data_IF_865659949611
#
_entry.id   IF_865659949611
#
_cell.length_a   1.000
_cell.length_b   1.000
_cell.length_c   1.000
_cell.angle_alpha   90.00
_cell.angle_beta   90.00
_cell.angle_gamma   90.00
#
_symmetry.space_group_name_H-M   'P 1'
#
loop_
_entity.id
_entity.type
_entity.pdbx_description
1 polymer ?
#
# COMPACT_ATOMS: atom_id res chain seq x y z
N UNK A 1 -20.08 1.92 14.06
CA UNK A 1 -18.69 1.28 13.50
C UNK A 1 -17.95 0.90 14.62
N UNK A 2 -17.44 -0.78 14.78
CA UNK A 2 -16.73 -1.13 15.49
C UNK A 2 -15.05 -0.51 15.18
N UNK A 3 -14.15 -1.03 15.53
CA UNK A 3 -13.08 -0.88 15.99
C UNK A 3 -12.26 -1.27 13.80
N UNK A 4 -12.69 -2.50 13.61
CA UNK A 4 -12.33 -3.32 12.91
C UNK A 4 -13.29 -3.05 11.43
N UNK A 5 -14.85 -2.51 11.45
CA UNK A 5 -15.07 -1.84 10.36
C UNK A 5 -14.48 -0.44 10.28
N UNK A 6 -13.77 0.06 11.01
CA UNK A 6 -13.63 1.71 11.17
C UNK A 6 -12.10 0.79 10.19
N UNK A 7 -11.08 0.49 10.53
CA UNK A 7 -9.89 0.15 9.74
C UNK A 7 -10.18 -0.50 8.53
N UNK A 8 -11.40 -1.16 8.03
CA UNK A 8 -11.80 -1.55 7.00
C UNK A 8 -11.93 -0.54 6.19
N UNK A 9 -13.18 1.15 6.56
CA UNK A 9 -13.12 2.24 6.09
C UNK A 9 -11.89 2.66 5.89
N UNK A 10 -11.06 3.05 6.96
CA UNK A 10 -9.81 3.79 6.50
C UNK A 10 -9.14 3.34 5.61
N UNK A 11 -8.68 2.05 5.04
CA UNK A 11 -8.20 0.98 3.73
C UNK A 11 -8.84 1.06 2.79
N UNK A 12 -10.31 1.51 2.83
CA UNK A 12 -10.87 1.62 1.64
C UNK A 12 -10.88 2.96 0.75
N UNK A 13 -10.93 3.51 2.02
CA UNK A 13 -11.07 5.11 1.69
C UNK A 13 -9.60 5.64 0.90
N UNK A 14 -8.42 5.13 1.61
CA UNK A 14 -7.04 5.37 1.24
C UNK A 14 -7.02 5.12 -0.18
N UNK A 15 -7.27 3.48 -0.21
CA UNK A 15 -7.07 3.34 -1.40
C UNK A 15 -8.04 3.47 -2.92
N UNK A 16 -9.27 4.20 -2.71
CA UNK A 16 -10.18 5.07 -3.32
C UNK A 16 -9.32 5.98 -3.86
N UNK A 17 -8.61 6.98 -3.33
CA UNK A 17 -8.06 8.29 -3.43
C UNK A 17 -6.74 7.63 -3.97
N UNK A 18 -6.18 7.17 -3.56
CA UNK A 18 -4.85 6.40 -4.48
C UNK A 18 -5.07 5.93 -5.75
N UNK A 19 -6.66 5.13 -6.05
CA UNK A 19 -6.67 4.71 -7.50
C UNK A 19 -7.21 6.04 -8.44
N UNK A 20 -7.79 7.29 -7.35
CA UNK A 20 -8.38 8.44 -8.53
C UNK A 20 -6.73 8.94 -8.51
N UNK A 21 -5.93 9.00 -7.66
CA UNK A 21 -4.74 9.26 -8.31
C UNK A 21 -4.30 9.16 -9.49
N UNK A 22 -4.10 7.83 -8.89
CA UNK A 22 -3.19 6.93 -10.54
C UNK A 22 -4.09 7.13 -11.84
N UNK A 23 -5.30 6.26 -11.77
CA UNK A 23 -5.99 6.97 -13.22
C UNK A 23 -5.92 7.51 -13.58
N UNK A 24 -5.80 9.05 -12.67
CA UNK A 24 -5.50 10.40 -13.94
C UNK A 24 -3.95 10.81 -14.13
N UNK A 25 -3.24 9.72 -13.75
CA UNK A 25 -1.85 10.14 -14.78
C UNK A 25 -1.95 9.84 -16.59
N UNK A 26 -1.42 10.12 -16.82
CA UNK A 26 -1.53 9.62 -18.29
C UNK A 26 -0.10 8.76 -18.48
N UNK A 27 -0.31 7.58 -19.30
CA UNK A 27 0.70 6.29 -19.81
C UNK A 27 2.35 7.25 -20.11
N UNK A 28 2.24 8.44 -20.73
CA UNK A 28 3.50 9.25 -21.16
C UNK A 28 4.51 9.62 -19.91
N UNK A 29 3.32 9.97 -18.76
CA UNK A 29 4.05 10.22 -17.11
C UNK A 29 5.07 9.12 -16.15
N UNK A 30 4.42 8.26 -16.68
CA UNK A 30 4.96 6.84 -16.06
C UNK A 30 6.04 6.22 -15.07
N UNK A 31 6.86 6.74 -16.38
CA UNK A 31 8.62 6.70 -15.84
C UNK A 31 8.82 8.03 -15.37
N UNK A 32 8.41 9.20 -15.20
CA UNK A 32 8.49 10.37 -14.84
C UNK A 32 9.35 10.09 -13.03
N UNK A 33 10.24 10.83 -12.95
CA UNK A 33 10.54 10.40 -11.22
C UNK A 33 11.58 12.40 -11.51
N UNK A 34 10.95 12.80 -10.02
CA UNK A 34 11.35 13.68 -9.68
C UNK A 34 13.26 13.75 -9.45
N UNK A 35 14.08 12.95 -9.44
CA UNK A 35 15.63 12.95 -9.70
C UNK A 35 15.77 11.28 -9.91
N UNK A 36 17.19 11.10 -9.99
CA UNK A 36 17.88 9.98 -10.44
C UNK A 36 17.94 8.76 -9.18
N UNK A 37 17.69 8.89 -8.18
CA UNK A 37 17.36 8.05 -7.17
C UNK A 37 16.20 7.67 -6.07
N UNK A 38 15.13 8.56 -6.85
CA UNK A 38 13.55 8.76 -6.36
C UNK A 38 12.95 7.56 -7.51
N UNK A 39 12.23 6.58 -6.99
CA UNK A 39 10.35 6.00 -7.61
C UNK A 39 10.48 6.91 -8.93
N UNK A 40 10.22 6.35 -9.51
CA UNK A 40 9.33 7.05 -11.29
C UNK A 40 7.78 6.79 -10.67
N UNK A 41 7.01 7.33 -11.18
CA UNK A 41 5.33 7.25 -11.16
C UNK A 41 4.84 6.28 -10.69
N UNK A 42 5.28 4.85 -11.83
CA UNK A 42 4.99 3.45 -12.05
C UNK A 42 5.48 2.70 -10.76
N UNK A 43 6.80 3.04 -10.59
CA UNK A 43 7.40 2.37 -9.60
C UNK A 43 7.31 2.50 -8.42
N UNK A 44 6.30 3.69 -8.12
CA UNK A 44 5.92 4.03 -6.98
C UNK A 44 4.47 3.73 -6.49
N UNK A 45 3.62 3.60 -7.75
CA UNK A 45 2.43 3.07 -7.46
C UNK A 45 3.05 1.16 -7.42
N UNK A 46 3.53 0.60 -7.82
CA UNK A 46 3.81 -0.78 -7.78
C UNK A 46 3.97 -0.93 -6.40
N UNK A 47 5.45 0.12 -5.99
CA UNK A 47 5.59 -0.12 -4.72
C UNK A 47 5.06 0.05 -3.56
N UNK A 48 3.53 0.31 -3.19
CA UNK A 48 2.48 0.52 -2.81
C UNK A 48 1.26 -0.87 -2.64
N UNK A 49 1.19 -1.53 -3.78
CA UNK A 49 0.74 -2.64 -4.06
C UNK A 49 1.33 -3.51 -3.27
N UNK A 50 2.85 -3.91 -4.21
CA UNK A 50 3.60 -4.62 -3.51
C UNK A 50 4.11 -4.50 -1.68
N UNK A 51 3.91 -3.85 -1.45
CA UNK A 51 4.60 -2.94 -0.08
C UNK A 51 2.73 -3.83 0.82
N UNK A 52 1.80 -3.57 0.38
CA UNK A 52 0.78 -3.76 0.56
C UNK A 52 0.20 -5.50 1.15
N UNK A 53 0.94 -6.20 0.18
CA UNK A 53 1.17 -7.18 0.44
C UNK A 53 2.02 -7.54 0.88
N UNK A 54 3.30 -7.50 0.90
CA UNK A 54 4.95 -7.97 1.59
C UNK A 54 3.98 -7.64 3.66
N UNK A 55 3.49 -6.39 3.94
CA UNK A 55 2.98 -6.04 5.10
C UNK A 55 1.76 -6.82 6.01
N UNK A 56 1.10 -7.89 4.74
CA UNK A 56 0.00 -9.08 4.88
C UNK A 56 1.03 -10.16 4.97
N UNK A 57 1.93 -10.45 4.10
CA UNK A 57 3.10 -11.77 4.72
C UNK A 57 3.74 -11.47 6.05
N UNK A 58 4.02 -10.37 6.65
CA UNK A 58 4.87 -10.37 7.99
C UNK A 58 3.68 -10.33 8.44
N UNK A 59 1.89 -10.15 8.60
CA UNK A 59 1.25 -10.21 9.53
C UNK A 59 0.92 -11.59 9.86
N UNK A 60 0.72 -12.56 8.75
CA UNK A 60 0.56 -13.66 8.65
C UNK A 60 2.02 -14.63 9.41
N UNK A 61 2.99 -14.19 9.17
CA UNK A 61 4.30 -14.70 9.97
C UNK A 61 4.79 -13.99 11.28
N UNK A 62 3.70 -13.28 11.73
CA UNK A 62 3.90 -13.06 13.32
C UNK A 62 5.56 -12.21 13.13
N UNK A 63 5.85 -11.42 12.27
CA UNK A 63 6.88 -10.12 11.54
C UNK A 63 8.21 -10.94 10.83
N UNK A 64 8.09 -12.61 10.94
CA UNK A 64 9.13 -13.34 10.51
C UNK A 64 9.22 -13.37 8.80
N UNK A 65 9.56 -13.02 7.86
CA UNK A 65 10.20 -12.97 6.53
C UNK A 65 10.37 -14.25 5.84
N UNK A 66 11.29 -14.80 6.56
CA UNK A 66 12.22 -15.75 6.09
C UNK A 66 12.73 -15.61 4.72
N UNK A 67 12.41 -16.15 3.75
CA UNK A 67 13.03 -15.79 2.44
C UNK A 67 11.94 -15.56 1.39
N UNK A 68 11.28 -14.96 2.08
CA UNK A 68 9.96 -14.37 1.39
C UNK A 68 10.26 -13.69 -0.36
N UNK A 69 10.00 -13.65 -1.42
CA UNK A 69 10.20 -13.59 -2.19
C UNK A 69 8.40 -12.69 -2.85
N UNK A 70 8.85 -12.33 -3.61
CA UNK A 70 8.12 -11.10 -4.21
C UNK A 70 7.26 -11.61 -5.14
N UNK A 71 5.57 -11.59 -5.26
CA UNK A 71 5.20 -12.16 -6.76
C UNK A 71 5.53 -10.52 -7.55
N UNK A 72 6.14 -9.59 -7.45
CA UNK A 72 6.32 -8.90 -8.59
C UNK A 72 7.86 -8.99 -8.70
N UNK A 73 8.67 -9.68 -8.53
CA UNK A 73 9.94 -10.11 -8.66
C UNK A 73 10.22 -10.32 -9.97
N UNK A 74 11.08 -9.54 -10.87
CA UNK A 74 10.98 -9.71 -11.85
C UNK A 74 9.92 -9.48 -13.63
N UNK A 75 9.08 -8.78 -12.94
CA UNK A 75 7.50 -8.42 -13.54
C UNK A 75 8.18 -7.18 -14.40
N UNK A 76 7.80 -7.09 -15.53
CA UNK A 76 8.51 -5.77 -15.97
C UNK A 76 6.93 -4.85 -15.76
N UNK A 77 7.58 -3.75 -15.69
CA UNK A 77 6.36 -1.90 -15.48
C UNK A 77 5.82 -2.40 -16.97
N UNK A 78 4.19 -1.58 -16.68
CA UNK A 78 3.33 -2.00 -17.75
C UNK A 78 2.37 -0.81 -17.46
N UNK A 79 1.19 -0.74 -17.58
CA UNK A 79 0.21 0.59 -17.21
C UNK A 79 -0.68 0.24 -15.74
N UNK A 80 -0.82 1.62 -15.56
CA UNK A 80 -1.90 1.39 -14.10
C UNK A 80 -2.82 0.39 -13.96
N UNK A 81 -3.88 -0.12 -14.97
CA UNK A 81 -4.80 -1.19 -15.08
C UNK A 81 -4.23 -2.50 -14.76
N UNK A 82 -2.81 -3.38 -15.32
CA UNK A 82 -2.06 -4.01 -15.00
C UNK A 82 -2.02 -4.40 -13.71
N UNK A 83 -0.83 -2.78 -12.85
CA UNK A 83 -0.56 -3.18 -11.50
C UNK A 83 -1.75 -3.83 -11.17
N UNK A 84 -3.09 -2.94 -10.75
CA UNK A 84 -4.32 -3.11 -9.90
C UNK A 84 -4.29 -4.40 -10.16
N UNK A 85 -4.75 -4.89 -11.72
CA UNK A 85 -5.13 -6.43 -11.66
C UNK A 85 -4.85 -7.65 -11.15
N UNK A 86 -3.19 -7.39 -11.09
CA UNK A 86 -2.19 -8.01 -10.65
C UNK A 86 -2.23 -7.95 -8.92
N UNK A 87 -2.31 -7.03 -8.32
CA UNK A 87 -2.60 -6.99 -7.28
C UNK A 87 -4.42 -7.16 -6.29
N UNK A 88 -5.05 -7.15 -7.40
CA UNK A 88 -6.74 -7.68 -6.80
C UNK A 88 -6.45 -8.73 -5.95
N UNK A 89 -6.06 -10.25 -6.32
CA UNK A 89 -5.74 -11.32 -5.72
C UNK A 89 -5.45 -11.32 -3.84
N UNK A 90 -4.25 -10.58 -3.97
CA UNK A 90 -3.81 -10.41 -2.61
C UNK A 90 -4.30 -9.36 -1.87
N UNK A 91 -5.02 -8.03 -2.54
CA UNK A 91 -5.61 -7.13 -1.96
C UNK A 91 -7.08 -7.61 -1.31
N UNK A 92 -7.59 -8.78 -1.94
CA UNK A 92 -8.59 -9.67 -1.69
C UNK A 92 -8.04 -10.71 -0.74
N UNK A 93 -7.07 -11.07 0.02
CA UNK A 93 -6.92 -11.72 1.10
C UNK A 93 -6.30 -11.01 2.18
N UNK A 94 -5.49 -10.02 1.67
CA UNK A 94 -5.71 -8.83 3.02
C UNK A 94 -7.26 -8.21 3.74
N UNK A 95 -7.68 -7.86 2.40
CA UNK A 95 -9.04 -7.21 3.52
C UNK A 95 -9.81 -8.80 4.18
N UNK A 96 -9.74 -9.74 3.70
CA UNK A 96 -10.64 -10.95 4.17
C UNK A 96 -9.88 -11.36 5.56
N UNK A 97 -8.62 -11.22 5.44
CA UNK A 97 -7.99 -10.96 7.17
C UNK A 97 -8.36 -10.24 7.76
N UNK A 98 -8.44 -9.06 7.90
CA UNK A 98 -8.55 -8.00 8.37
C UNK A 98 -10.39 -8.01 8.80
N UNK A 99 -11.07 -8.50 7.91
CA UNK A 99 -12.61 -8.94 8.24
C UNK A 99 -13.00 -9.79 8.96
N UNK A 100 -11.94 -11.07 9.42
CA UNK A 100 -11.63 -12.13 10.11
C UNK A 100 -11.30 -11.74 11.63
N UNK A 101 -11.18 -10.54 11.45
CA UNK A 101 -10.13 -10.06 13.29
C UNK A 101 -11.43 -9.23 14.16
N UNK A 102 -11.30 -10.76 15.24
CA UNK A 102 -11.71 -9.98 16.45
C UNK A 102 -11.46 -9.00 16.90
N UNK A 103 -12.20 -7.84 17.52
CA UNK A 103 -11.22 -6.79 18.82
C UNK A 103 -10.20 -6.69 19.23
N UNK A 104 -10.17 -8.11 19.84
CA UNK A 104 -9.41 -8.35 21.15
C UNK A 104 -8.15 -9.24 20.19
N UNK A 105 -7.68 -9.50 18.50
CA UNK A 105 -6.79 -9.71 18.07
C UNK A 105 -6.01 -8.26 17.92
N UNK A 106 -6.60 -7.18 17.80
CA UNK A 106 -6.15 -5.90 17.45
C UNK A 106 -4.94 -5.39 18.56
N UNK A 107 -5.61 -5.65 19.56
CA UNK A 107 -4.92 -5.56 21.12
C UNK A 107 -3.90 -6.50 21.06
N UNK A 108 -3.66 -8.15 20.87
CA UNK A 108 -3.40 -9.10 21.52
C UNK A 108 -2.03 -9.62 21.01
N UNK A 109 -2.44 -9.82 19.28
CA UNK A 109 -1.52 -10.18 18.55
C UNK A 109 -0.44 -9.20 18.05
N UNK A 110 0.95 -9.93 18.05
CA UNK A 110 1.48 -8.98 18.23
C UNK A 110 2.66 -9.22 16.35
N UNK A 111 3.14 -8.54 16.02
CA UNK A 111 3.41 -8.58 15.12
C UNK A 111 5.59 -8.34 15.29
N UNK A 112 6.11 -9.21 15.52
CA UNK A 112 7.74 -9.16 16.16
C UNK A 112 8.83 -9.16 15.20
N UNK A 113 9.16 -8.35 14.46
CA UNK A 113 10.31 -7.92 13.65
C UNK A 113 11.90 -7.53 14.11
N UNK A 114 11.96 -8.89 14.55
CA UNK A 114 13.08 -8.72 15.41
C UNK A 114 14.59 -8.35 15.21
N UNK A 115 14.87 -8.40 13.25
CA UNK A 115 15.91 -7.71 12.88
C UNK A 115 15.75 -6.59 12.39
N UNK A 116 14.74 -5.44 12.64
CA UNK A 116 14.89 -4.50 13.17
C UNK A 116 14.42 -3.74 14.17
N UNK A 117 14.04 -4.55 15.32
CA UNK A 117 13.98 -4.28 16.93
C UNK A 117 12.49 -3.52 16.67
N UNK A 118 11.54 -3.94 15.50
CA UNK A 118 9.94 -3.29 16.28
C UNK A 118 9.19 -4.51 16.62
N UNK A 119 8.17 -4.08 17.73
CA UNK A 119 7.76 -4.56 18.30
C UNK A 119 6.13 -4.39 18.46
N UNK A 120 5.04 -4.53 17.79
CA UNK A 120 3.60 -4.09 17.36
C UNK A 120 2.71 -4.52 17.62
N UNK A 121 1.36 -4.19 18.36
CA UNK A 121 0.44 -4.87 17.98
C UNK A 121 -0.51 -4.94 16.66
N UNK A 122 -1.13 -5.53 16.19
CA UNK A 122 -2.15 -5.65 15.01
C UNK A 122 -2.51 -4.62 15.01
N UNK A 123 -3.26 -3.94 15.13
CA UNK A 123 -4.13 -2.59 15.38
C UNK A 123 -2.94 -1.41 14.95
N UNK A 124 -2.18 -1.44 16.00
CA UNK A 124 -0.98 -0.27 15.69
C UNK A 124 0.06 -0.55 13.92
N UNK A 125 0.11 -2.05 13.53
CA UNK A 125 1.08 -2.04 12.16
C UNK A 125 -0.38 -2.21 11.41
N UNK A 126 -1.52 -2.14 11.50
CA UNK A 126 -2.96 -2.19 10.43
C UNK A 126 -2.31 -0.22 9.94
N UNK A 127 -2.71 0.40 10.97
CA UNK A 127 -2.29 1.98 10.83
C UNK A 127 -1.70 2.54 10.31
N UNK A 128 -0.03 1.70 10.22
CA UNK A 128 0.93 1.84 9.84
C UNK A 128 1.04 1.35 8.50
N UNK A 129 -0.01 0.91 7.83
CA UNK A 129 0.08 0.07 6.58
C UNK A 129 -0.55 1.00 6.09
N UNK A 130 -1.94 1.26 6.22
CA UNK A 130 -3.16 2.62 6.23
C UNK A 130 -2.01 4.23 5.76
N UNK A 131 -1.33 4.34 6.62
CA UNK A 131 -0.67 5.52 7.04
C UNK A 131 0.76 5.76 5.63
N UNK A 132 1.38 4.25 5.77
CA UNK A 132 2.53 4.54 4.54
C UNK A 132 1.78 4.50 3.03
N UNK A 133 0.55 4.28 2.92
CA UNK A 133 0.00 4.26 1.59
C UNK A 133 -0.43 5.91 1.18
N UNK A 134 -0.88 6.30 2.19
CA UNK A 134 -1.35 7.61 2.43
C UNK A 134 -0.42 8.56 2.34
N UNK A 135 1.06 8.51 2.89
CA UNK A 135 2.27 9.38 2.05
C UNK A 135 2.45 9.25 1.13
N UNK A 136 2.59 7.78 0.85
CA UNK A 136 3.20 8.11 -0.73
C UNK A 136 2.04 8.76 -1.68
N UNK A 137 0.37 8.23 -1.57
CA UNK A 137 -0.60 9.26 -2.66
C UNK A 137 -0.18 11.15 -2.21
N UNK A 138 0.25 11.50 -0.65
CA UNK A 138 0.93 12.46 -0.74
C UNK A 138 2.12 13.27 -1.49
N UNK A 139 3.25 12.04 -1.54
CA UNK A 139 4.56 12.44 -2.59
C UNK A 139 4.13 12.13 -3.95
N UNK A 140 3.33 11.40 -4.32
CA UNK A 140 2.83 11.45 -5.50
C UNK A 140 2.19 12.42 -6.16
N UNK A 141 1.41 13.50 -5.03
CA UNK A 141 0.93 14.91 -5.76
C UNK A 141 1.75 15.80 -5.79
N UNK A 142 2.98 15.32 -5.00
CA UNK A 142 3.89 16.18 -5.42
C UNK A 142 4.95 16.29 -6.22
N UNK A 143 5.03 15.14 -6.89
CA UNK A 143 5.63 14.48 -8.28
C UNK A 143 5.10 15.36 -9.45
N UNK A 144 3.59 14.96 -9.20
CA UNK A 144 2.73 15.69 -10.19
C UNK A 144 2.94 17.30 -10.19
N UNK A 145 3.27 17.82 -9.13
CA UNK A 145 3.49 19.14 -9.13
C UNK A 145 4.73 19.52 -9.74
N UNK A 146 5.58 19.10 -9.70
CA UNK A 146 7.32 19.41 -9.50
C UNK A 146 7.34 18.78 -11.41
N UNK A 147 6.74 18.04 -11.92
CA UNK A 147 6.67 17.59 -13.40
C UNK A 147 5.89 18.76 -14.25
N UNK A 148 5.08 19.30 -13.57
CA UNK A 148 3.87 20.56 -14.20
C UNK A 148 3.16 19.67 -14.58
N UNK A 149 2.04 18.60 -14.00
CA UNK A 149 1.55 17.70 -14.66
C UNK A 149 -0.16 18.13 -13.33
N UNK A 150 -1.08 17.92 -14.41
CA UNK A 150 -2.46 18.22 -13.40
C UNK A 150 -2.85 17.00 -12.74
N UNK A 151 -2.87 17.91 -11.80
CA UNK A 151 -3.22 16.99 -10.56
C UNK A 151 -4.40 16.53 -10.19
N UNK A 152 -5.04 15.48 -10.14
CA UNK A 152 -6.63 15.02 -10.14
C UNK A 152 -6.90 15.48 -8.29
N UNK A 153 -8.15 16.06 -8.60
CA UNK A 153 -8.81 16.52 -7.28
C UNK A 153 -9.53 15.04 -6.40
N UNK A 154 -8.32 14.71 -5.49
CA UNK A 154 -8.67 13.25 -4.59
C UNK A 154 -9.39 13.45 -3.56
N UNK A 155 -10.27 14.77 -3.12
CA UNK A 155 -10.99 15.23 -1.91
C UNK A 155 -12.54 15.40 -2.97
N UNK A 156 -12.87 14.62 -2.33
CA UNK A 156 -14.84 14.61 -2.99
C UNK A 156 -15.00 16.19 -3.34
#
# INVERSE_FOLDING_TARGET
>A
MNATETILLNFSEIRRRSIKLWQGISKEHLHWKPDDKAFSIIEMIRHVLEGEHLFHKIIENRGNLGTYKSPWQDLPYSDIEAELKFAEPYRKDFINMIESLSPSNLEQIRVERTEVGQSKTLGDYLNRIAYHEAVHTGQLLSYLRAANIDRPKIWD
#
